data_IF_244181876744
#
_entry.id   IF_244181876744
#
_cell.length_a   1.000
_cell.length_b   1.000
_cell.length_c   1.000
_cell.angle_alpha   90.00
_cell.angle_beta   90.00
_cell.angle_gamma   90.00
#
_symmetry.space_group_name_H-M   'P 1'
#
loop_
_entity.id
_entity.type
_entity.pdbx_description
1 polymer ?
#
# COMPACT_ATOMS: atom_id res chain seq x y z
N UNK A 1 35.63 -20.75 19.79
CA UNK A 1 34.61 -21.34 20.72
C UNK A 1 32.87 -20.52 20.49
N UNK A 2 32.78 -19.42 21.09
CA UNK A 2 31.31 -18.53 20.66
C UNK A 2 30.60 -19.24 19.27
N UNK A 3 31.58 -19.25 18.22
CA UNK A 3 30.73 -19.27 16.99
C UNK A 3 30.35 -20.85 17.08
N UNK A 4 31.05 -21.33 17.20
CA UNK A 4 30.72 -22.93 17.30
C UNK A 4 29.76 -23.40 17.90
N UNK A 5 29.47 -23.14 18.93
CA UNK A 5 28.81 -22.49 19.87
C UNK A 5 27.26 -22.92 19.05
N UNK A 6 27.32 -21.20 18.85
CA UNK A 6 26.03 -20.86 17.97
C UNK A 6 25.57 -21.60 16.73
N UNK A 7 26.38 -22.07 16.22
CA UNK A 7 26.06 -23.05 14.93
C UNK A 7 25.41 -24.42 15.48
N UNK A 8 26.09 -24.91 16.62
CA UNK A 8 25.17 -25.99 17.07
C UNK A 8 23.96 -25.90 17.60
N UNK A 9 23.87 -24.49 18.24
CA UNK A 9 22.74 -23.78 18.94
C UNK A 9 21.62 -23.56 17.55
N UNK A 10 21.69 -23.54 16.36
CA UNK A 10 21.57 -23.62 15.20
C UNK A 10 20.74 -24.84 14.88
N UNK A 11 21.95 -25.54 14.85
CA UNK A 11 21.27 -27.30 14.73
C UNK A 11 20.06 -28.14 15.50
N UNK A 12 19.93 -27.25 16.78
CA UNK A 12 19.01 -28.19 17.79
C UNK A 12 18.07 -27.07 18.15
N UNK A 13 18.35 -25.95 17.33
CA UNK A 13 16.70 -24.60 16.97
C UNK A 13 16.13 -25.49 15.60
N UNK A 14 16.49 -26.10 14.70
CA UNK A 14 15.87 -26.21 13.55
C UNK A 14 15.39 -28.40 13.71
N UNK A 15 15.98 -28.88 14.74
CA UNK A 15 15.44 -30.00 14.84
C UNK A 15 14.78 -30.00 15.41
N UNK A 16 14.52 -29.20 17.17
CA UNK A 16 13.64 -28.60 17.61
C UNK A 16 12.27 -28.68 17.13
N UNK A 17 12.54 -27.48 16.00
CA UNK A 17 11.01 -26.86 15.51
C UNK A 17 10.49 -27.71 14.03
N UNK A 18 11.36 -28.12 13.89
CA UNK A 18 10.78 -29.51 13.08
C UNK A 18 10.00 -30.87 13.39
N UNK A 19 10.54 -31.35 15.16
CA UNK A 19 10.05 -32.53 15.67
C UNK A 19 8.42 -31.32 16.79
N UNK A 20 8.81 -29.89 16.79
CA UNK A 20 7.56 -29.22 18.09
C UNK A 20 6.85 -28.78 16.89
N UNK A 21 6.87 -28.52 15.52
CA UNK A 21 6.08 -27.54 14.48
C UNK A 21 5.60 -28.34 13.42
N UNK A 22 4.43 -28.92 12.99
CA UNK A 22 3.83 -29.49 12.22
C UNK A 22 4.20 -28.43 10.62
N UNK A 23 4.31 -27.18 10.65
CA UNK A 23 4.77 -25.82 9.43
C UNK A 23 5.93 -26.00 9.14
N UNK A 24 6.57 -26.29 9.94
CA UNK A 24 8.44 -26.45 9.92
C UNK A 24 9.05 -27.77 9.55
N UNK A 25 8.01 -28.68 10.32
CA UNK A 25 8.02 -29.99 9.54
C UNK A 25 7.93 -30.25 8.15
N UNK A 26 6.64 -29.78 7.28
CA UNK A 26 6.52 -29.58 5.90
C UNK A 26 7.00 -29.04 5.30
N UNK A 27 7.62 -27.81 5.91
CA UNK A 27 8.90 -26.90 4.90
C UNK A 27 10.65 -27.91 5.29
N UNK A 28 10.94 -28.45 5.94
CA UNK A 28 11.68 -29.30 5.82
C UNK A 28 11.53 -30.58 4.70
N UNK A 29 10.62 -31.02 4.24
CA UNK A 29 10.16 -32.10 3.66
C UNK A 29 10.36 -31.30 1.88
N UNK A 30 10.07 -30.27 1.61
CA UNK A 30 10.01 -29.35 0.31
C UNK A 30 11.55 -29.49 -0.38
N UNK A 31 12.82 -30.00 0.41
CA UNK A 31 14.10 -29.79 -0.35
C UNK A 31 15.05 -30.99 0.55
N UNK A 32 15.72 -31.32 -0.27
CA UNK A 32 17.07 -32.02 0.27
C UNK A 32 18.40 -31.18 -0.28
N UNK A 33 19.03 -30.60 0.35
CA UNK A 33 20.57 -30.25 0.70
C UNK A 33 21.14 -30.47 1.72
N UNK A 34 22.90 -30.25 1.67
CA UNK A 34 23.90 -30.16 2.49
C UNK A 34 24.07 -28.62 2.41
N UNK A 35 23.27 -28.07 3.83
CA UNK A 35 24.20 -26.77 4.14
C UNK A 35 25.57 -26.47 4.69
N UNK A 36 26.42 -25.52 4.41
CA UNK A 36 27.08 -25.25 5.70
C UNK A 36 27.79 -23.61 5.88
N UNK A 37 27.86 -23.12 6.89
CA UNK A 37 28.20 -22.20 7.46
C UNK A 37 29.00 -22.20 8.01
N UNK A 38 30.47 -21.64 7.72
CA UNK A 38 31.70 -21.38 8.14
C UNK A 38 32.68 -19.98 8.22
N UNK A 39 33.90 -20.09 8.86
CA UNK A 39 34.54 -18.57 9.15
C UNK A 39 35.42 -19.00 7.33
N UNK A 40 35.81 -17.72 7.13
CA UNK A 40 36.51 -17.87 5.85
C UNK A 40 38.26 -18.55 6.25
N UNK A 41 38.86 -17.55 7.38
CA UNK A 41 40.05 -17.78 7.77
C UNK A 41 40.68 -18.88 8.93
N UNK A 42 39.65 -19.28 9.73
CA UNK A 42 40.01 -20.32 10.99
C UNK A 42 39.74 -21.61 10.65
N UNK A 43 38.98 -22.01 9.58
CA UNK A 43 39.05 -23.73 9.79
C UNK A 43 37.94 -24.08 10.90
N UNK A 44 36.58 -23.32 10.81
CA UNK A 44 35.73 -23.57 12.03
C UNK A 44 34.38 -23.09 11.06
N UNK A 45 33.42 -24.30 11.16
CA UNK A 45 32.37 -24.43 10.48
C UNK A 45 31.53 -25.74 11.52
N UNK A 46 30.47 -25.89 10.51
CA UNK A 46 29.13 -26.98 11.14
C UNK A 46 28.05 -26.95 9.32
N UNK A 47 28.36 -28.20 8.99
CA UNK A 47 27.22 -28.32 8.11
C UNK A 47 26.01 -29.00 8.46
N UNK A 48 24.82 -28.70 7.79
CA UNK A 48 23.69 -29.38 7.86
C UNK A 48 23.51 -30.08 6.84
N UNK A 49 22.93 -31.52 7.19
CA UNK A 49 21.98 -31.93 6.06
C UNK A 49 20.52 -31.97 6.28
N UNK A 50 19.64 -31.83 5.42
CA UNK A 50 18.21 -31.78 5.27
C UNK A 50 17.89 -33.08 3.89
N UNK A 51 17.37 -34.17 4.94
CA UNK A 51 16.74 -35.02 4.18
C UNK A 51 15.74 -35.46 4.37
N UNK A 52 14.71 -35.64 3.72
CA UNK A 52 13.20 -36.34 3.98
C UNK A 52 12.74 -35.67 5.22
N UNK A 53 12.51 -34.26 5.59
CA UNK A 53 12.61 -33.90 6.51
C UNK A 53 13.02 -34.05 7.63
N UNK A 54 14.41 -34.66 7.87
CA UNK A 54 15.26 -34.44 9.08
C UNK A 54 16.60 -33.64 8.79
N UNK A 55 16.64 -33.46 9.82
CA UNK A 55 17.98 -32.23 10.24
C UNK A 55 18.85 -33.38 10.47
N UNK A 56 20.15 -33.04 10.00
CA UNK A 56 21.63 -34.00 10.87
C UNK A 56 22.99 -32.65 11.01
N UNK A 57 23.46 -32.59 11.31
CA UNK A 57 24.64 -31.61 11.02
C UNK A 57 25.69 -32.25 12.04
N UNK A 58 27.15 -32.14 11.87
CA UNK A 58 28.43 -32.26 12.19
C UNK A 58 29.23 -31.01 11.96
N UNK A 59 30.18 -30.97 12.79
CA UNK A 59 31.34 -29.71 12.68
C UNK A 59 32.21 -30.34 11.43
N UNK A 60 32.98 -29.51 11.09
CA UNK A 60 33.39 -29.73 9.81
C UNK A 60 32.81 -29.06 8.46
N UNK A 61 33.88 -29.06 7.76
CA UNK A 61 33.59 -28.55 6.34
C UNK A 61 33.32 -29.48 5.43
N UNK A 62 32.58 -29.70 4.14
CA UNK A 62 32.28 -30.34 3.66
C UNK A 62 32.41 -29.69 2.05
N UNK A 63 33.03 -30.44 1.01
CA UNK A 63 33.31 -30.11 -0.52
C UNK A 63 32.09 -30.05 -1.29
N UNK A 64 30.86 -31.11 -0.64
CA UNK A 64 30.07 -31.41 -1.14
C UNK A 64 28.73 -30.51 -0.83
N UNK A 65 28.77 -29.57 -0.39
CA UNK A 65 28.17 -28.38 0.12
C UNK A 65 27.12 -27.95 -0.65
N UNK A 66 25.40 -27.87 -1.14
CA UNK A 66 24.93 -27.06 -1.77
C UNK A 66 24.92 -26.01 -1.26
N UNK A 67 25.10 -25.25 -0.59
CA UNK A 67 24.81 -23.86 0.14
C UNK A 67 25.47 -23.58 0.87
N UNK A 68 26.87 -22.84 0.73
CA UNK A 68 27.82 -22.25 2.03
C UNK A 68 27.69 -21.20 2.39
N UNK A 69 27.85 -20.88 3.67
CA UNK A 69 27.41 -19.07 4.22
C UNK A 69 28.72 -19.28 5.08
N UNK A 70 29.86 -18.23 4.18
CA UNK A 70 30.78 -17.82 4.56
C UNK A 70 31.16 -16.49 5.24
N UNK A 71 31.61 -16.56 6.56
CA UNK A 71 31.89 -15.22 7.64
C UNK A 71 33.38 -14.75 7.28
N UNK A 72 33.73 -13.98 7.02
CA UNK A 72 34.97 -13.47 7.59
C UNK A 72 35.94 -14.10 8.66
N UNK A 73 35.51 -14.26 9.34
CA UNK A 73 35.92 -14.78 10.48
C UNK A 73 35.66 -14.97 11.80
N UNK A 74 35.74 -16.02 12.76
CA UNK A 74 34.46 -16.62 13.81
C UNK A 74 33.72 -15.59 14.67
N UNK A 75 34.90 -14.51 14.82
CA UNK A 75 34.57 -13.15 15.67
C UNK A 75 33.23 -12.81 15.13
N UNK A 76 32.83 -12.08 13.79
CA UNK A 76 32.27 -11.78 13.17
C UNK A 76 31.28 -12.46 12.92
N UNK A 77 31.17 -13.60 12.99
CA UNK A 77 29.99 -14.94 12.42
C UNK A 77 29.31 -14.59 13.89
N UNK A 78 29.93 -14.90 15.01
CA UNK A 78 29.64 -14.76 16.33
C UNK A 78 28.62 -13.39 16.71
N UNK A 79 29.06 -12.42 16.18
CA UNK A 79 28.44 -11.14 16.61
C UNK A 79 27.68 -11.16 15.83
N UNK A 80 27.43 -11.16 14.56
CA UNK A 80 26.15 -11.33 13.21
C UNK A 80 25.12 -12.18 13.52
N UNK A 81 25.26 -13.08 14.52
CA UNK A 81 24.22 -14.44 14.82
C UNK A 81 23.73 -14.38 16.65
N UNK A 82 24.62 -13.65 17.26
CA UNK A 82 24.18 -13.61 18.62
C UNK A 82 22.90 -12.71 18.85
N UNK A 83 21.70 -12.87 19.29
CA UNK A 83 21.02 -12.38 19.78
C UNK A 83 21.19 -11.12 20.84
N UNK A 84 20.46 -9.93 20.67
CA UNK A 84 19.61 -9.35 19.56
C UNK A 84 19.99 -9.42 18.42
N UNK A 85 19.77 -9.61 17.47
CA UNK A 85 20.09 -9.60 15.84
C UNK A 85 20.14 -8.05 15.12
N UNK A 86 21.23 -7.42 14.87
CA UNK A 86 20.95 -6.49 14.25
C UNK A 86 21.07 -6.67 12.48
N UNK A 87 20.07 -6.13 12.18
CA UNK A 87 19.78 -7.08 10.63
C UNK A 87 20.80 -5.49 9.60
N UNK A 88 20.97 -4.68 10.30
CA UNK A 88 21.76 -3.50 9.47
C UNK A 88 23.52 -3.79 9.42
N UNK A 89 23.46 -4.54 10.63
CA UNK A 89 25.21 -5.01 10.47
C UNK A 89 25.22 -6.51 9.73
N UNK A 90 24.06 -7.00 9.43
CA UNK A 90 24.37 -8.18 8.67
C UNK A 90 23.95 -7.73 6.96
N UNK A 91 23.15 -7.01 6.69
CA UNK A 91 23.04 -6.16 5.66
C UNK A 91 24.75 -5.48 5.04
N UNK A 92 25.37 -4.88 6.38
CA UNK A 92 26.25 -3.98 5.72
C UNK A 92 27.60 -5.01 5.64
N UNK A 93 27.42 -6.52 6.20
CA UNK A 93 28.64 -7.18 6.16
C UNK A 93 28.32 -8.00 4.93
N UNK A 94 27.30 -7.79 4.53
CA UNK A 94 27.05 -8.56 3.11
C UNK A 94 27.25 -7.63 1.64
N UNK A 95 27.55 -6.30 2.21
CA UNK A 95 27.90 -5.35 1.13
C UNK A 95 29.43 -5.37 1.18
N UNK A 96 29.93 -5.35 2.47
CA UNK A 96 31.37 -5.33 2.35
C UNK A 96 31.62 -7.17 2.31
N UNK A 97 30.79 -7.71 1.28
CA UNK A 97 31.64 -9.12 1.14
C UNK A 97 32.41 -10.20 2.47
N UNK A 98 32.08 -9.26 3.52
CA UNK A 98 32.42 -10.02 4.68
C UNK A 98 31.40 -11.38 5.45
N UNK A 99 30.28 -11.16 4.76
CA UNK A 99 29.59 -12.20 4.47
C UNK A 99 29.06 -12.76 3.37
N UNK A 100 29.62 -13.89 2.85
CA UNK A 100 29.22 -14.38 1.62
C UNK A 100 28.57 -15.79 1.69
N UNK A 101 27.59 -15.77 0.22
CA UNK A 101 26.54 -17.15 -0.11
C UNK A 101 27.07 -17.66 -1.13
N UNK A 102 27.68 -19.16 -1.39
CA UNK A 102 27.41 -19.56 -2.12
C UNK A 102 26.30 -20.28 -2.68
N UNK A 103 26.33 -21.09 -3.85
CA UNK A 103 25.10 -22.03 -4.10
C UNK A 103 24.38 -21.66 -5.08
N UNK A 104 23.41 -22.52 -5.70
CA UNK A 104 22.19 -22.69 -6.50
C UNK A 104 20.94 -21.47 -5.80
N UNK A 105 21.13 -20.45 -6.15
CA UNK A 105 19.38 -18.93 -5.63
C UNK A 105 18.66 -20.03 -4.55
N UNK A 106 18.26 -20.73 -5.67
CA UNK A 106 16.99 -21.33 -4.97
C UNK A 106 16.58 -22.02 -3.62
N UNK A 107 17.87 -23.01 -3.61
CA UNK A 107 18.45 -22.96 -2.32
C UNK A 107 19.31 -22.66 -1.33
N UNK A 108 19.49 -21.48 -1.85
CA UNK A 108 20.32 -20.36 -0.87
C UNK A 108 19.15 -19.77 -0.04
N UNK A 109 18.42 -19.26 -0.92
CA UNK A 109 17.11 -18.41 -0.56
C UNK A 109 16.27 -19.22 0.34
N UNK A 110 15.77 -20.52 -0.08
CA UNK A 110 15.61 -21.74 0.66
C UNK A 110 15.86 -21.88 2.36
N UNK A 111 16.85 -22.17 2.07
CA UNK A 111 17.77 -22.05 3.47
C UNK A 111 17.37 -21.16 3.74
N UNK A 112 18.12 -20.21 4.19
CA UNK A 112 18.01 -19.11 4.70
C UNK A 112 16.55 -18.62 5.30
N UNK A 113 15.94 -18.45 4.42
CA UNK A 113 14.15 -18.29 4.56
C UNK A 113 13.67 -19.82 5.78
N UNK A 114 13.72 -20.72 5.72
CA UNK A 114 14.14 -22.05 6.75
C UNK A 114 14.59 -21.34 8.05
N UNK A 115 16.04 -21.18 8.43
CA UNK A 115 16.58 -20.31 9.52
C UNK A 115 15.55 -19.13 10.06
N UNK A 116 15.18 -18.42 9.31
CA UNK A 116 14.35 -17.27 9.69
C UNK A 116 12.87 -17.64 9.90
N UNK A 117 12.33 -18.63 9.23
CA UNK A 117 10.80 -19.31 9.99
C UNK A 117 11.07 -20.26 11.39
N UNK A 118 12.61 -21.34 11.57
CA UNK A 118 12.47 -21.54 12.84
C UNK A 118 12.80 -20.33 14.07
N UNK A 119 12.74 -19.12 13.84
CA UNK A 119 12.76 -17.89 14.72
C UNK A 119 11.35 -17.72 15.26
N UNK A 120 10.57 -17.62 14.20
CA UNK A 120 8.98 -16.95 13.91
C UNK A 120 8.25 -18.34 13.90
N UNK A 121 8.44 -19.27 13.84
CA UNK A 121 7.43 -20.61 13.65
C UNK A 121 6.47 -20.54 15.21
N UNK A 122 7.47 -20.18 16.21
CA UNK A 122 6.18 -20.41 17.27
C UNK A 122 5.31 -19.43 17.53
N UNK A 123 5.51 -18.30 16.83
CA UNK A 123 4.85 -16.88 16.69
C UNK A 123 3.67 -17.54 16.31
N UNK A 124 2.62 -17.36 17.50
CA UNK A 124 0.90 -17.77 17.50
C UNK A 124 0.18 -15.60 16.69
N UNK A 125 0.18 -15.32 15.58
CA UNK A 125 -0.07 -14.19 15.25
C UNK A 125 -1.99 -14.48 15.55
N UNK A 126 -2.30 -13.05 16.09
CA UNK A 126 -3.84 -13.02 16.32
C UNK A 126 -3.92 -13.39 17.63
N UNK A 127 -5.44 -13.03 18.09
CA UNK A 127 -6.10 -13.37 19.53
C UNK A 127 -6.97 -14.42 19.35
N UNK A 128 -6.92 -15.58 19.76
CA UNK A 128 -7.71 -16.52 20.03
C UNK A 128 -8.88 -16.29 21.09
N UNK A 129 -10.59 -16.56 20.74
CA UNK A 129 -11.50 -15.85 21.20
C UNK A 129 -12.37 -17.00 22.06
N UNK A 130 -13.27 -16.76 23.20
CA UNK A 130 -14.15 -17.49 23.25
C UNK A 130 -14.64 -18.79 22.91
N UNK A 131 -15.44 -18.34 21.84
CA UNK A 131 -16.11 -19.37 20.34
C UNK A 131 -14.92 -20.28 19.87
N UNK A 132 -13.67 -20.14 20.20
CA UNK A 132 -13.04 -21.05 19.23
C UNK A 132 -12.08 -20.20 17.89
N UNK A 133 -12.48 -19.05 17.24
CA UNK A 133 -12.23 -18.53 16.29
C UNK A 133 -10.72 -17.76 16.66
N UNK A 134 -10.28 -17.19 15.71
CA UNK A 134 -8.84 -16.61 15.31
C UNK A 134 -8.76 -15.32 15.11
N UNK A 135 -9.18 -14.09 16.02
CA UNK A 135 -9.15 -13.00 15.23
C UNK A 135 -7.44 -12.69 15.08
N UNK A 136 -7.56 -11.61 13.95
CA UNK A 136 -6.46 -11.01 13.38
C UNK A 136 -6.65 -9.74 12.89
N UNK A 137 -5.61 -9.04 12.76
CA UNK A 137 -5.57 -7.24 11.63
C UNK A 137 -5.58 -7.52 11.08
N UNK A 138 -5.85 -6.73 9.65
CA UNK A 138 -5.99 -6.38 8.50
C UNK A 138 -6.58 -5.76 7.78
N UNK A 139 -5.79 -4.96 6.81
CA UNK A 139 -6.33 -3.30 5.96
C UNK A 139 -6.92 -3.95 4.74
N UNK A 140 -8.03 -3.11 4.68
CA UNK A 140 -8.87 -2.76 3.17
C UNK A 140 -8.59 -1.69 2.63
N UNK A 141 -8.69 -1.31 1.03
CA UNK A 141 -9.21 0.34 0.84
C UNK A 141 -10.32 0.87 1.02
N UNK A 142 -11.08 0.22 1.86
CA UNK A 142 -12.02 0.49 2.93
C UNK A 142 -12.07 1.30 4.11
N UNK A 143 -10.85 0.87 4.71
CA UNK A 143 -10.31 1.10 5.84
C UNK A 143 -10.31 -0.42 6.65
N UNK A 144 -9.81 0.02 8.39
CA UNK A 144 -8.87 -1.40 8.91
C UNK A 144 -9.93 -2.14 9.18
N UNK A 145 -9.89 -3.48 9.43
CA UNK A 145 -11.00 -4.64 10.21
C UNK A 145 -10.08 -5.79 10.92
N UNK A 146 -11.14 -6.45 11.80
CA UNK A 146 -10.69 -7.08 12.58
C UNK A 146 -11.09 -8.61 11.51
N UNK A 147 -10.19 -9.76 11.44
CA UNK A 147 -10.87 -10.81 10.81
C UNK A 147 -10.61 -12.18 11.69
N UNK A 148 -11.98 -12.53 11.75
CA UNK A 148 -12.14 -13.99 12.52
C UNK A 148 -12.68 -15.10 11.52
N UNK A 149 -11.59 -15.50 11.97
CA UNK A 149 -11.30 -17.63 11.52
C UNK A 149 -11.57 -18.13 12.02
N UNK A 150 -12.18 -19.49 11.38
CA UNK A 150 -12.66 -20.81 12.56
C UNK A 150 -12.44 -21.65 11.67
N UNK A 151 -12.06 -22.40 11.66
CA UNK A 151 -11.57 -23.99 10.64
C UNK A 151 -11.19 -23.46 9.63
N UNK A 152 -9.77 -22.26 9.31
CA UNK A 152 -9.13 -21.94 8.23
C UNK A 152 -9.62 -21.19 7.67
N UNK A 153 -11.76 -20.53 7.51
CA UNK A 153 -12.46 -19.76 6.84
C UNK A 153 -12.61 -18.54 7.39
N UNK A 154 -13.16 -17.38 7.00
CA UNK A 154 -13.07 -15.85 7.22
C UNK A 154 -14.99 -16.12 7.25
N UNK A 155 -14.98 -16.00 9.17
CA UNK A 155 -16.37 -16.11 8.74
C UNK A 155 -16.62 -14.44 9.09
N UNK A 156 -16.18 -13.41 9.25
CA UNK A 156 -16.57 -12.24 9.48
C UNK A 156 -15.74 -11.00 9.67
N UNK A 157 -15.69 -9.95 9.12
CA UNK A 157 -14.83 -8.64 9.07
C UNK A 157 -15.66 -7.85 9.56
N UNK A 158 -14.75 -6.82 10.73
CA UNK A 158 -15.23 -5.71 11.32
C UNK A 158 -14.44 -4.34 11.12
N UNK A 159 -15.36 -3.58 11.74
CA UNK A 159 -14.06 -2.35 12.20
C UNK A 159 -13.50 -2.75 13.71
N UNK A 160 -12.60 -2.20 13.90
CA UNK A 160 -11.97 -2.16 14.89
C UNK A 160 -12.17 -1.49 16.24
N UNK A 161 -12.62 -1.85 17.29
CA UNK A 161 -13.22 -1.15 18.42
C UNK A 161 -11.46 -1.31 19.32
N UNK A 162 -11.51 0.53 19.84
CA UNK A 162 -9.73 0.22 20.47
C UNK A 162 -10.70 -0.07 22.09
N UNK A 163 -9.10 -0.26 22.41
CA UNK A 163 -9.35 -0.43 24.24
C UNK A 163 -8.95 0.50 25.28
N UNK A 164 -9.30 0.37 26.12
CA UNK A 164 -8.16 1.22 27.29
C UNK A 164 -6.69 0.91 27.48
N UNK A 165 -6.24 0.40 26.70
CA UNK A 165 -4.83 0.33 26.22
C UNK A 165 -4.27 0.51 25.52
N UNK A 166 -4.98 1.18 24.05
CA UNK A 166 -4.66 1.87 23.14
C UNK A 166 -4.85 3.60 23.72
N UNK A 167 -3.73 4.12 22.44
CA UNK A 167 -3.56 5.56 23.37
C UNK A 167 -4.69 6.18 23.10
N UNK A 168 -5.06 7.19 24.35
CA UNK A 168 -6.65 8.17 24.07
C UNK A 168 -6.27 9.11 22.98
N UNK A 169 -7.61 9.35 22.94
CA UNK A 169 -8.29 10.01 21.44
C UNK A 169 -7.77 11.55 22.09
N UNK A 170 -7.53 12.19 20.53
CA UNK A 170 -7.46 13.64 20.42
C UNK A 170 -8.35 14.11 20.73
N UNK A 171 -9.34 15.91 21.52
CA UNK A 171 -9.93 16.61 21.45
C UNK A 171 -9.49 17.70 21.05
N UNK A 172 -10.77 18.60 20.48
CA UNK A 172 -10.42 19.65 20.27
C UNK A 172 -11.99 20.55 21.12
N UNK A 173 -11.45 21.62 21.44
CA UNK A 173 -12.35 22.58 22.16
C UNK A 173 -12.63 24.12 21.32
N UNK A 174 -13.60 23.77 20.85
CA UNK A 174 -14.26 25.11 19.95
C UNK A 174 -15.94 25.68 20.13
N UNK A 175 -15.55 27.00 20.40
CA UNK A 175 -17.22 27.72 20.65
C UNK A 175 -17.75 27.16 21.89
N UNK A 176 -17.17 26.77 23.31
CA UNK A 176 -17.87 26.27 24.51
C UNK A 176 -18.01 24.90 24.34
N UNK A 177 -17.54 24.12 22.94
CA UNK A 177 -17.91 22.44 23.60
C UNK A 177 -16.80 21.89 23.02
N UNK A 178 -17.02 20.78 23.46
CA UNK A 178 -15.37 20.02 23.61
C UNK A 178 -15.99 18.46 22.74
N UNK A 179 -14.69 18.35 21.48
CA UNK A 179 -15.41 17.30 20.52
C UNK A 179 -14.44 16.26 20.19
N UNK A 180 -14.64 15.25 20.37
CA UNK A 180 -13.98 14.03 21.04
C UNK A 180 -14.07 12.52 20.03
N UNK A 181 -13.28 12.42 18.70
CA UNK A 181 -13.93 11.39 18.11
C UNK A 181 -14.02 10.21 18.71
N UNK A 182 -15.28 8.75 18.69
CA UNK A 182 -15.28 7.71 18.50
C UNK A 182 -13.98 7.08 18.81
N UNK A 183 -14.09 5.53 19.89
CA UNK A 183 -12.98 4.97 20.01
C UNK A 183 -12.94 3.67 19.20
N UNK A 184 -13.40 4.14 17.98
CA UNK A 184 -13.53 2.99 17.10
C UNK A 184 -13.23 3.26 15.78
N UNK A 185 -12.79 2.42 14.87
CA UNK A 185 -12.51 2.40 13.25
C UNK A 185 -13.24 2.56 12.93
N UNK A 186 -13.44 2.76 11.14
CA UNK A 186 -14.90 3.16 10.55
C UNK A 186 -14.46 2.34 9.43
N UNK A 187 -15.46 2.05 8.09
CA UNK A 187 -15.42 0.96 7.12
C UNK A 187 -16.24 0.91 5.99
N UNK A 188 -15.94 1.84 4.72
CA UNK A 188 -16.28 1.91 4.03
C UNK A 188 -17.16 0.36 3.32
N UNK A 189 -18.39 1.42 2.39
CA UNK A 189 -19.10 -0.19 1.63
C UNK A 189 -18.67 -1.26 1.60
N UNK A 190 -17.64 -0.91 0.12
CA UNK A 190 -16.49 -1.82 -0.50
C UNK A 190 -15.77 -2.18 0.65
N UNK A 191 -15.06 -2.10 1.42
CA UNK A 191 -14.41 -2.59 2.76
C UNK A 191 -15.21 -3.91 3.41
N UNK A 192 -16.66 -3.18 3.84
CA UNK A 192 -17.39 -4.21 4.40
C UNK A 192 -17.40 -5.49 3.96
N UNK A 193 -17.16 -5.13 2.54
CA UNK A 193 -18.01 -6.65 1.28
C UNK A 193 -16.57 -7.07 0.83
N UNK A 194 -15.44 -6.92 1.87
CA UNK A 194 -14.19 -7.43 1.26
C UNK A 194 -13.89 -8.82 1.52
N UNK A 195 -14.67 -9.41 2.27
CA UNK A 195 -14.95 -11.19 2.01
C UNK A 195 -15.15 -11.47 1.04
N UNK A 196 -16.42 -11.08 0.58
CA UNK A 196 -16.83 -11.58 -0.84
C UNK A 196 -16.52 -11.73 -2.26
N UNK A 197 -15.22 -10.83 -2.12
CA UNK A 197 -14.32 -11.05 -2.61
C UNK A 197 -13.24 -11.58 -2.77
N UNK A 198 -13.01 -11.94 -1.32
CA UNK A 198 -11.61 -13.41 -1.41
C UNK A 198 -12.41 -14.84 -2.19
N UNK A 199 -13.99 -15.13 -1.58
CA UNK A 199 -14.49 -16.13 -1.76
C UNK A 199 -15.58 -15.86 -3.17
N UNK A 200 -15.80 -14.98 -4.14
CA UNK A 200 -16.12 -14.83 -5.48
C UNK A 200 -15.97 -15.80 -6.11
N UNK A 201 -17.32 -16.39 -6.54
CA UNK A 201 -16.93 -17.79 -7.56
C UNK A 201 -16.27 -17.21 -8.75
N UNK A 202 -15.95 -16.25 -9.24
CA UNK A 202 -15.35 -15.55 -10.39
C UNK A 202 -13.70 -15.25 -10.17
N UNK A 203 -13.26 -15.62 -8.72
CA UNK A 203 -11.85 -15.51 -8.34
C UNK A 203 -11.61 -16.48 -9.32
N UNK A 204 -10.18 -15.94 -9.85
CA UNK A 204 -9.12 -16.95 -11.15
C UNK A 204 -7.89 -17.49 -9.14
N UNK A 205 -8.04 -18.99 -9.77
CA UNK A 205 -8.07 -20.20 -8.34
C UNK A 205 -6.70 -20.55 -9.44
N UNK A 206 -6.48 -20.30 -10.76
CA UNK A 206 -5.49 -21.40 -11.13
C UNK A 206 -4.56 -20.55 -12.58
N UNK A 207 -3.52 -20.73 -12.77
CA UNK A 207 -2.65 -20.06 -14.46
C UNK A 207 -3.64 -20.47 -14.88
N UNK A 208 -3.91 -19.68 -16.19
CA UNK A 208 -4.95 -19.85 -17.80
C UNK A 208 -3.98 -19.52 -18.48
N UNK A 209 -3.77 -20.35 -19.44
CA UNK A 209 -3.46 -20.73 -21.11
C UNK A 209 -4.51 -20.29 -22.29
N UNK A 210 -4.77 -19.65 -22.69
CA UNK A 210 -5.86 -19.20 -23.72
C UNK A 210 -4.87 -20.60 -25.00
N UNK A 211 -6.64 -21.21 -25.19
CA UNK A 211 -6.31 -22.33 -26.14
C UNK A 211 -5.51 -22.58 -27.33
N UNK A 212 -5.69 -21.06 -27.89
CA UNK A 212 -4.59 -20.95 -28.98
C UNK A 212 -3.64 -20.06 -29.31
N UNK A 213 -2.94 -20.20 -28.34
CA UNK A 213 -1.83 -19.23 -27.79
C UNK A 213 -0.45 -19.86 -28.20
N UNK A 214 0.34 -20.29 -28.82
CA UNK A 214 1.79 -21.15 -28.89
C UNK A 214 2.64 -19.85 -29.61
N UNK A 215 3.48 -19.81 -27.99
CA UNK A 215 5.00 -19.00 -28.29
C UNK A 215 5.74 -19.49 -29.07
N UNK A 216 5.38 -20.75 -29.67
CA UNK A 216 6.45 -21.04 -30.52
C UNK A 216 5.98 -21.31 -32.03
N UNK A 217 4.80 -21.02 -32.46
CA UNK A 217 3.85 -21.35 -33.55
C UNK A 217 2.74 -19.89 -33.75
N UNK A 218 1.82 -20.63 -33.99
CA UNK A 218 0.62 -19.47 -34.41
C UNK A 218 0.09 -18.74 -32.71
N UNK A 219 0.64 -17.70 -32.91
CA UNK A 219 0.01 -16.70 -31.53
C UNK A 219 -1.20 -16.17 -31.73
N UNK A 220 -2.43 -16.51 -32.71
CA UNK A 220 -3.13 -15.60 -32.81
C UNK A 220 -3.68 -14.70 -32.05
N UNK A 221 -3.32 -13.21 -32.13
CA UNK A 221 -3.68 -12.42 -31.89
C UNK A 221 -5.27 -12.07 -31.84
N UNK A 222 -5.28 -11.95 -32.81
CA UNK A 222 -7.20 -11.42 -33.25
C UNK A 222 -8.37 -12.46 -32.70
N UNK A 223 -7.72 -13.40 -31.78
CA UNK A 223 -8.62 -14.06 -30.90
C UNK A 223 -8.52 -13.82 -29.39
N UNK A 224 -7.51 -13.14 -29.33
CA UNK A 224 -8.06 -12.41 -27.65
C UNK A 224 -9.42 -11.94 -27.57
N UNK A 225 -9.51 -12.15 -26.22
CA UNK A 225 -11.37 -12.08 -26.19
C UNK A 225 -12.04 -13.00 -26.39
N UNK A 226 -11.84 -13.85 -27.56
CA UNK A 226 -13.23 -14.62 -27.87
C UNK A 226 -12.45 -16.08 -27.48
N UNK A 227 -11.61 -16.37 -27.48
CA UNK A 227 -11.36 -17.97 -27.39
C UNK A 227 -11.06 -18.31 -25.91
N UNK A 228 -11.59 -19.65 -25.65
CA UNK A 228 -11.45 -19.58 -24.29
C UNK A 228 -9.87 -20.26 -23.52
N UNK A 229 -9.76 -20.60 -22.29
CA UNK A 229 -8.69 -20.61 -21.84
C UNK A 229 -8.52 -22.45 -21.20
N UNK A 230 -7.82 -22.63 -21.08
CA UNK A 230 -7.19 -24.19 -19.90
C UNK A 230 -6.39 -23.91 -19.17
N UNK A 231 -6.69 -24.58 -17.91
CA UNK A 231 -5.76 -24.50 -16.92
C UNK A 231 -4.51 -24.92 -17.17
N UNK A 232 -3.25 -24.60 -16.52
CA UNK A 232 -2.08 -24.31 -16.90
C UNK A 232 -1.08 -25.01 -15.84
N UNK A 233 -0.16 -25.51 -15.25
CA UNK A 233 0.84 -25.17 -13.98
C UNK A 233 1.41 -24.46 -14.09
N UNK A 234 1.59 -24.09 -12.32
CA UNK A 234 2.96 -22.69 -11.97
C UNK A 234 4.05 -22.65 -12.96
N UNK A 235 4.96 -23.73 -13.00
CA UNK A 235 5.79 -24.11 -13.41
C UNK A 235 5.88 -23.43 -14.81
N UNK A 236 4.65 -24.09 -16.07
CA UNK A 236 4.41 -24.31 -17.52
C UNK A 236 4.34 -22.41 -17.53
N UNK A 237 3.71 -22.01 -16.73
CA UNK A 237 3.11 -20.52 -16.92
C UNK A 237 5.06 -19.41 -16.85
N UNK A 238 4.82 -19.65 -15.19
CA UNK A 238 6.49 -19.21 -15.43
C UNK A 238 7.58 -18.94 -16.36
N UNK A 239 7.72 -20.51 -16.73
CA UNK A 239 8.36 -21.50 -18.00
C UNK A 239 8.41 -20.22 -19.44
N UNK A 240 6.76 -20.03 -19.61
CA UNK A 240 6.12 -19.04 -21.12
C UNK A 240 6.81 -18.04 -20.78
N UNK A 241 5.85 -17.11 -19.47
CA UNK A 241 6.68 -16.01 -19.16
C UNK A 241 8.24 -15.56 -19.49
N UNK A 242 8.69 -16.41 -18.75
CA UNK A 242 10.04 -15.74 -18.37
C UNK A 242 10.51 -15.99 -20.14
N UNK A 243 10.09 -16.84 -20.80
CA UNK A 243 10.81 -17.74 -21.92
C UNK A 243 10.68 -16.16 -22.87
N UNK A 244 9.91 -15.64 -23.17
CA UNK A 244 9.37 -14.45 -23.71
C UNK A 244 10.06 -13.34 -23.60
N UNK A 245 10.12 -13.29 -21.84
CA UNK A 245 10.65 -11.66 -21.13
C UNK A 245 12.20 -11.99 -21.87
N UNK A 246 13.14 -13.23 -21.59
CA UNK A 246 14.00 -13.85 -22.62
C UNK A 246 14.31 -13.14 -23.85
N UNK A 247 13.56 -14.03 -24.63
CA UNK A 247 13.56 -13.48 -25.78
C UNK A 247 13.37 -12.27 -26.03
N UNK A 248 12.28 -11.30 -25.34
CA UNK A 248 12.08 -9.88 -26.12
C UNK A 248 13.25 -9.23 -25.53
N UNK A 249 14.02 -9.45 -24.87
CA UNK A 249 15.16 -9.19 -24.55
C UNK A 249 16.32 -9.10 -24.99
N UNK A 250 16.34 -10.20 -25.41
CA UNK A 250 17.77 -10.68 -26.21
C UNK A 250 17.42 -9.82 -27.66
N UNK A 251 16.45 -10.13 -28.06
CA UNK A 251 16.15 -9.49 -29.66
C UNK A 251 16.03 -8.56 -29.90
N UNK A 252 15.37 -7.69 -28.70
CA UNK A 252 14.73 -6.12 -29.13
C UNK A 252 15.07 -5.14 -28.09
N UNK A 253 15.97 -5.65 -26.84
CA UNK A 253 16.08 -5.06 -25.69
C UNK A 253 14.75 -5.00 -24.84
N UNK A 254 15.50 -4.30 -23.66
CA UNK A 254 14.48 -4.29 -21.92
C UNK A 254 12.98 -3.87 -22.81
N UNK A 255 13.46 -2.42 -23.71
CA UNK A 255 12.12 -1.28 -23.79
C UNK A 255 11.44 -1.88 -24.46
N UNK A 256 11.03 -2.83 -25.23
CA UNK A 256 9.67 -4.24 -26.34
C UNK A 256 8.60 -3.86 -25.27
N UNK A 257 9.18 -4.30 -23.77
CA UNK A 257 7.78 -5.12 -22.78
C UNK A 257 7.42 -3.86 -22.12
N UNK A 258 5.88 -3.26 -22.53
CA UNK A 258 5.17 -2.40 -21.75
C UNK A 258 4.83 -3.29 -20.86
N UNK A 259 4.53 -2.12 -19.55
CA UNK A 259 4.46 -2.25 -18.23
C UNK A 259 3.07 -1.69 -18.16
N UNK A 260 1.38 -1.63 -17.18
CA UNK A 260 0.83 -0.74 -16.76
C UNK A 260 -0.03 -1.56 -16.00
N UNK A 261 -0.49 -0.86 -15.29
CA UNK A 261 -1.34 -0.96 -13.67
C UNK A 261 -2.44 -0.39 -13.60
N UNK A 262 -3.04 -0.61 -12.75
CA UNK A 262 -4.14 0.27 -12.24
C UNK A 262 -3.94 1.47 -11.22
N UNK A 263 -4.34 2.62 -11.30
CA UNK A 263 -4.05 3.79 -10.26
C UNK A 263 -3.82 3.29 -8.70
N UNK A 264 -5.22 2.23 -8.25
CA UNK A 264 -5.36 1.55 -7.45
C UNK A 264 -4.81 0.26 -7.09
N UNK A 265 -4.51 -0.35 -5.94
CA UNK A 265 -4.16 -1.59 -5.60
C UNK A 265 -4.65 -2.04 -3.88
N UNK A 266 -4.57 -3.93 -4.03
CA UNK A 266 -5.19 -3.82 -2.88
C UNK A 266 -4.09 -3.40 -1.83
N UNK A 267 -4.54 -3.14 -0.61
CA UNK A 267 -4.00 -2.30 0.74
C UNK A 267 -3.08 -3.35 1.20
N UNK A 268 -1.27 -2.87 1.53
CA UNK A 268 -0.26 -3.47 1.82
C UNK A 268 0.92 -2.90 1.58
N UNK A 269 1.72 -1.93 2.24
CA UNK A 269 3.22 -1.27 1.67
C UNK A 269 3.66 -2.10 0.86
N UNK A 270 4.03 -3.37 1.23
CA UNK A 270 5.10 -4.75 0.73
C UNK A 270 4.60 -4.88 -0.46
N UNK A 271 3.37 -5.57 -0.43
CA UNK A 271 2.57 -5.78 -2.03
C UNK A 271 2.44 -5.08 -2.91
N UNK A 272 2.43 -3.52 -2.17
CA UNK A 272 1.91 -2.16 -3.15
C UNK A 272 2.39 -2.04 -4.79
N UNK A 273 1.96 -1.70 -5.88
CA UNK A 273 2.43 -1.93 -6.86
C UNK A 273 3.82 -0.91 -7.00
N UNK A 274 3.90 0.38 -5.88
CA UNK A 274 4.66 1.06 -5.85
C UNK A 274 6.53 0.13 -5.03
N UNK A 275 6.21 -0.61 -4.40
CA UNK A 275 7.19 -1.51 -3.55
C UNK A 275 7.01 -2.97 -4.91
N UNK A 276 6.42 -3.56 -4.50
CA UNK A 276 6.43 -5.05 -5.60
C UNK A 276 6.95 -5.25 -6.83
N UNK A 277 5.96 -4.53 -7.69
CA UNK A 277 6.08 -4.48 -8.94
C UNK A 277 7.26 -3.97 -9.58
N UNK A 278 7.32 -2.78 -8.49
CA UNK A 278 8.82 -1.58 -9.19
C UNK A 278 9.82 -2.59 -9.39
N UNK A 279 10.08 -3.35 -8.38
CA UNK A 279 11.09 -4.31 -7.53
C UNK A 279 11.51 -5.15 -8.87
N UNK A 280 10.53 -5.72 -9.30
CA UNK A 280 10.53 -6.89 -10.24
C UNK A 280 10.40 -6.47 -11.84
N UNK A 281 9.85 -5.15 -12.06
CA UNK A 281 10.25 -4.95 -13.57
C UNK A 281 11.65 -4.04 -13.61
N UNK A 282 11.73 -3.24 -12.64
CA UNK A 282 13.19 -2.66 -12.46
C UNK A 282 14.09 -3.65 -12.84
N UNK A 283 14.06 -4.65 -12.33
CA UNK A 283 15.42 -6.10 -12.24
C UNK A 283 15.36 -6.61 -13.94
N UNK A 284 13.59 -6.88 -14.20
CA UNK A 284 13.78 -7.12 -15.48
C UNK A 284 14.15 -6.21 -17.06
N UNK A 285 13.86 -4.91 -16.39
CA UNK A 285 13.54 -3.64 -17.75
C UNK A 285 12.46 -4.03 -18.55
N UNK A 286 12.02 -2.61 -18.64
CA UNK A 286 10.64 -2.32 -19.60
C UNK A 286 10.62 -1.01 -19.70
N UNK A 287 9.59 -0.48 -20.74
CA UNK A 287 8.79 0.60 -20.80
C UNK A 287 7.94 0.88 -20.06
N UNK A 288 7.86 1.80 -19.37
CA UNK A 288 6.91 2.41 -18.12
C UNK A 288 5.55 2.86 -18.97
N UNK A 289 4.79 2.77 -19.22
CA UNK A 289 3.13 3.11 -19.19
C UNK A 289 3.32 4.12 -17.93
N UNK A 290 3.45 5.29 -18.09
CA UNK A 290 3.24 6.26 -17.36
C UNK A 290 1.48 6.32 -16.29
N UNK A 291 0.93 6.53 -15.44
CA UNK A 291 -0.52 7.44 -15.48
C UNK A 291 -0.13 8.56 -15.58
N UNK A 292 -1.31 9.01 -16.40
CA UNK A 292 -1.89 10.24 -16.11
C UNK A 292 -2.54 11.02 -14.33
N UNK A 293 -2.30 12.23 -14.16
CA UNK A 293 -2.63 12.41 -13.02
C UNK A 293 -4.26 12.72 -12.80
N UNK A 294 -4.91 11.34 -12.85
CA UNK A 294 -6.47 11.34 -13.28
C UNK A 294 -7.24 11.73 -12.27
N UNK A 295 -6.93 11.88 -10.54
CA UNK A 295 -7.95 12.04 -9.65
C UNK A 295 -7.39 14.12 -9.75
N UNK A 296 -6.26 14.28 -10.19
CA UNK A 296 -5.68 15.98 -10.06
C UNK A 296 -5.87 16.79 -10.99
N UNK A 297 -6.38 16.27 -12.81
CA UNK A 297 -6.07 16.96 -13.57
C UNK A 297 -6.57 17.80 -13.85
N UNK A 298 -7.21 18.69 -13.50
CA UNK A 298 -7.59 20.47 -13.56
C UNK A 298 -6.42 21.06 -12.26
N UNK A 299 -6.45 20.59 -11.23
CA UNK A 299 -5.10 20.95 -10.47
C UNK A 299 -3.45 20.89 -10.94
N UNK A 300 -3.00 19.42 -11.44
CA UNK A 300 -1.94 19.53 -11.85
C UNK A 300 -1.64 20.44 -13.13
N UNK A 301 -2.61 20.16 -14.31
CA UNK A 301 -2.40 20.85 -15.34
C UNK A 301 -2.75 22.42 -15.31
N UNK A 302 -3.41 22.98 -14.48
CA UNK A 302 -4.12 24.16 -13.70
C UNK A 302 -3.58 24.76 -13.32
N UNK A 303 -3.83 24.50 -11.55
CA UNK A 303 -4.04 25.26 -10.67
C UNK A 303 -2.18 25.36 -10.38
N UNK A 304 -1.18 23.97 -10.59
CA UNK A 304 0.21 24.61 -10.70
C UNK A 304 0.85 25.43 -11.01
N UNK A 305 0.26 25.63 -12.38
CA UNK A 305 0.65 27.10 -12.63
C UNK A 305 0.34 28.18 -12.13
N UNK A 306 -0.54 28.49 -11.15
CA UNK A 306 -1.01 29.86 -10.73
C UNK A 306 -0.45 29.45 -9.01
N UNK A 307 -0.59 28.32 -8.48
CA UNK A 307 0.00 28.75 -6.78
C UNK A 307 0.98 27.66 -6.40
N UNK A 308 1.69 26.50 -7.51
CA UNK A 308 2.98 25.50 -7.48
C UNK A 308 2.41 24.35 -6.38
N UNK A 309 3.06 24.28 -5.20
CA UNK A 309 2.25 22.37 -4.84
C UNK A 309 2.77 21.40 -5.77
N UNK A 310 3.84 21.47 -6.43
CA UNK A 310 3.89 20.69 -7.68
C UNK A 310 4.22 19.09 -6.70
N UNK A 311 5.07 18.90 -5.67
CA UNK A 311 4.88 17.59 -5.10
C UNK A 311 3.22 17.07 -4.28
N UNK A 312 2.31 17.78 -4.56
CA UNK A 312 1.20 17.58 -3.97
C UNK A 312 0.21 17.63 -5.09
N UNK A 313 0.78 17.73 -6.79
CA UNK A 313 -0.04 17.86 -7.90
C UNK A 313 -1.02 18.83 -7.50
N UNK A 314 -0.65 19.59 -7.35
CA UNK A 314 -1.44 21.10 -7.63
C UNK A 314 -2.45 21.31 -6.08
N UNK A 315 -2.56 20.16 -5.47
CA UNK A 315 -3.42 20.30 -4.15
C UNK A 315 -3.05 21.15 -2.71
N UNK A 316 -4.20 22.15 -2.04
CA UNK A 316 -3.35 22.47 -0.54
C UNK A 316 -2.66 21.75 0.08
N UNK A 317 -2.42 22.69 1.17
CA UNK A 317 -2.30 21.93 2.53
C UNK A 317 -3.38 21.98 3.60
N UNK A 318 -3.55 20.52 4.55
CA UNK A 318 -4.73 20.66 5.04
C UNK A 318 -4.22 20.14 6.42
N UNK A 319 -3.20 20.89 7.13
CA UNK A 319 -2.80 20.62 8.68
C UNK A 319 -3.66 21.84 9.41
N UNK A 320 -4.00 20.98 10.78
CA UNK A 320 -3.97 22.39 11.49
C UNK A 320 -5.82 21.97 11.31
N UNK A 321 -6.28 22.02 9.97
CA UNK A 321 -7.61 22.97 9.25
C UNK A 321 -9.41 22.60 10.37
N UNK A 322 -9.01 21.51 10.48
CA UNK A 322 -10.46 20.99 11.62
C UNK A 322 -10.40 21.90 12.89
N UNK A 323 -9.46 21.85 13.81
CA UNK A 323 -9.68 22.75 15.30
C UNK A 323 -9.56 24.25 14.20
N UNK A 324 -9.27 24.93 13.36
CA UNK A 324 -9.41 26.04 12.89
C UNK A 324 -10.41 26.78 11.97
N UNK A 325 -11.05 25.60 11.49
CA UNK A 325 -12.77 25.43 10.80
C UNK A 325 -13.90 25.53 12.06
N UNK A 326 -13.31 24.49 12.96
CA UNK A 326 -14.81 24.50 14.37
C UNK A 326 -14.72 25.74 15.24
N UNK A 327 -13.25 26.52 14.86
CA UNK A 327 -13.35 27.57 15.96
C UNK A 327 -13.77 28.89 15.12
N UNK A 328 -13.06 29.16 14.06
CA UNK A 328 -13.27 30.55 13.31
C UNK A 328 -14.13 30.40 12.06
N UNK A 329 -14.70 29.37 11.70
CA UNK A 329 -15.78 29.47 10.13
C UNK A 329 -16.93 29.49 10.37
N UNK A 330 -17.60 30.80 9.47
CA UNK A 330 -19.24 31.07 9.55
C UNK A 330 -19.22 30.08 8.56
N UNK A 331 -19.18 29.67 7.45
CA UNK A 331 -19.34 28.88 6.56
C UNK A 331 -18.74 28.04 5.70
N UNK A 332 -19.57 26.53 5.57
CA UNK A 332 -18.36 25.44 4.78
C UNK A 332 -19.20 25.51 3.39
N UNK A 333 -18.46 25.66 2.16
CA UNK A 333 -18.69 25.13 0.98
C UNK A 333 -18.36 24.18 0.49
N UNK A 334 -19.28 23.23 0.36
CA UNK A 334 -18.46 21.70 -0.71
C UNK A 334 -18.63 22.20 -2.08
N UNK A 335 -17.80 22.54 -2.35
CA UNK A 335 -18.14 22.67 -4.18
C UNK A 335 -17.42 21.30 -4.82
N UNK A 336 -18.45 20.78 -5.46
CA UNK A 336 -17.67 19.36 -6.36
C UNK A 336 -17.39 18.67 -5.14
N UNK A 337 -17.91 18.34 -3.74
CA UNK A 337 -16.99 17.69 -3.50
C UNK A 337 -18.52 16.83 -2.39
N UNK A 338 -17.99 15.89 -2.54
CA UNK A 338 -18.86 14.25 -1.61
C UNK A 338 -18.29 13.66 -0.53
N UNK A 339 -17.82 14.03 0.37
CA UNK A 339 -16.96 13.48 1.46
C UNK A 339 -17.65 12.46 1.93
N UNK A 340 -18.65 12.10 2.15
CA UNK A 340 -19.45 11.17 2.70
C UNK A 340 -19.16 10.11 1.46
N UNK A 341 -19.51 9.81 0.01
CA UNK A 341 -19.04 8.91 -0.64
C UNK A 341 -18.06 8.40 -1.14
N UNK A 342 -16.87 9.68 -0.71
CA UNK A 342 -15.53 9.47 -1.59
C UNK A 342 -14.43 9.15 -0.06
N UNK A 343 -14.45 9.77 1.05
CA UNK A 343 -13.75 9.66 2.52
C UNK A 343 -12.36 10.16 1.78
N UNK A 344 -12.22 11.33 0.83
CA UNK A 344 -11.18 11.86 0.43
C UNK A 344 -10.39 10.29 -0.17
N UNK A 345 -9.67 9.83 0.50
CA UNK A 345 -8.65 8.56 -0.19
C UNK A 345 -8.77 7.97 1.01
N UNK A 346 -9.09 6.27 0.87
CA UNK A 346 -9.09 5.77 2.12
C UNK A 346 -9.36 5.93 2.84
N UNK A 347 -10.11 6.72 3.42
CA UNK A 347 -10.35 7.28 4.87
C UNK A 347 -11.81 6.49 5.67
N UNK A 348 -12.09 5.69 4.58
CA UNK A 348 -13.72 4.77 5.41
C UNK A 348 -14.59 6.32 5.58
N UNK A 349 -15.02 6.27 6.25
CA UNK A 349 -16.31 7.39 7.12
C UNK A 349 -15.42 8.07 8.32
N UNK A 350 -13.91 8.27 8.55
CA UNK A 350 -13.07 9.31 9.33
C UNK A 350 -14.15 10.33 9.22
N UNK A 351 -14.03 10.88 8.39
CA UNK A 351 -14.78 11.82 7.97
C UNK A 351 -15.94 12.80 8.83
N UNK A 352 -16.83 11.66 8.67
CA UNK A 352 -18.22 11.72 8.84
C UNK A 352 -18.70 12.34 10.72
N UNK A 353 -17.99 11.94 11.51
CA UNK A 353 -17.73 12.40 12.76
C UNK A 353 -17.99 13.67 13.11
N UNK A 354 -16.59 14.65 12.20
CA UNK A 354 -16.68 16.10 12.48
C UNK A 354 -17.43 16.61 11.37
N UNK A 355 -17.85 16.05 10.34
CA UNK A 355 -19.57 16.61 9.86
C UNK A 355 -20.39 16.29 10.54
N UNK A 356 -20.65 15.56 11.40
CA UNK A 356 -21.94 15.55 12.61
C UNK A 356 -21.69 16.56 13.59
N UNK A 357 -20.35 16.69 13.74
CA UNK A 357 -20.21 18.01 14.99
C UNK A 357 -20.89 19.14 14.07
N UNK A 358 -20.75 19.55 12.60
CA UNK A 358 -21.06 20.54 11.91
C UNK A 358 -22.99 20.83 12.40
N UNK A 359 -23.60 19.71 12.86
CA UNK A 359 -24.90 19.75 13.42
C UNK A 359 -25.51 20.36 14.55
N UNK A 360 -24.50 20.66 15.11
CA UNK A 360 -24.43 21.53 16.53
C UNK A 360 -24.40 22.22 16.36
N UNK A 361 -25.92 22.93 16.68
CA UNK A 361 -26.21 24.31 16.76
C UNK A 361 -25.36 25.29 17.72
N UNK A 362 -24.53 25.05 18.66
CA UNK A 362 -23.51 25.67 19.24
C UNK A 362 -22.62 26.45 18.19
N UNK A 363 -22.01 25.87 17.13
CA UNK A 363 -21.24 26.05 16.07
C UNK A 363 -21.42 27.26 15.29
N UNK A 364 -22.93 27.04 15.08
CA UNK A 364 -23.46 28.02 13.74
C UNK A 364 -23.07 27.68 12.77
N UNK A 365 -22.44 26.69 12.34
CA UNK A 365 -21.80 26.95 10.98
C UNK A 365 -22.54 26.41 9.50
N UNK A 366 -22.66 27.35 9.17
CA UNK A 366 -24.06 27.45 7.37
C UNK A 366 -22.89 26.41 6.46
N UNK A 367 -23.87 25.63 6.02
CA UNK A 367 -23.34 24.87 5.06
C UNK A 367 -23.84 25.37 3.46
N UNK A 368 -23.40 25.06 2.66
CA UNK A 368 -23.72 25.37 0.85
C UNK A 368 -23.23 24.19 0.18
N UNK A 369 -23.62 23.34 -1.09
CA UNK A 369 -23.34 22.36 -1.50
C UNK A 369 -23.47 22.97 -2.77
N UNK A 370 -22.45 23.05 -3.74
CA UNK A 370 -22.47 23.74 -5.18
C UNK A 370 -22.20 22.53 -5.58
N UNK A 371 -22.50 21.64 -6.18
CA UNK A 371 -22.77 20.21 -7.18
C UNK A 371 -23.50 20.03 -8.12
N UNK A 372 -23.64 19.20 -9.41
CA UNK A 372 -24.81 19.19 -10.70
C UNK A 372 -25.61 18.14 -9.82
N UNK A 373 -24.99 17.45 -9.13
CA UNK A 373 -26.15 16.24 -8.07
C UNK A 373 -26.19 16.33 -6.85
N UNK A 374 -27.37 16.22 -6.09
CA UNK A 374 -27.43 15.77 -5.15
C UNK A 374 -26.85 14.98 -4.28
N UNK A 375 -25.74 15.23 -4.00
CA UNK A 375 -24.53 14.40 -3.60
C UNK A 375 -25.20 13.42 -2.10
N UNK A 376 -24.25 12.77 -1.62
CA UNK A 376 -24.63 12.27 -0.43
C UNK A 376 -24.21 13.04 1.09
N UNK A 377 -23.27 13.45 0.51
CA UNK A 377 -22.89 14.75 1.71
C UNK A 377 -23.80 16.03 1.68
N UNK A 378 -24.66 16.28 0.69
CA UNK A 378 -25.44 17.10 0.49
C UNK A 378 -27.18 16.25 1.17
N UNK A 379 -26.96 15.23 1.03
CA UNK A 379 -28.39 14.72 1.89
C UNK A 379 -28.53 14.78 3.15
N UNK A 380 -26.79 14.41 3.68
CA UNK A 380 -26.32 14.00 4.90
C UNK A 380 -26.12 15.59 5.91
N UNK A 381 -25.57 16.78 5.16
CA UNK A 381 -25.34 17.92 6.14
C UNK A 381 -26.42 19.07 5.24
N UNK A 382 -27.55 19.44 5.84
CA UNK A 382 -28.48 20.48 5.83
C UNK A 382 -27.90 21.72 5.04
N UNK A 383 -28.37 22.26 4.15
CA UNK A 383 -27.50 23.07 4.05
C UNK A 383 -28.00 23.64 2.59
N UNK A 384 -28.16 24.98 2.03
CA UNK A 384 -28.52 25.32 0.36
C UNK A 384 -27.76 24.63 -0.64
N UNK A 385 -28.60 24.06 -1.32
CA UNK A 385 -27.64 23.05 -2.29
C UNK A 385 -28.19 24.03 -4.06
N UNK A 386 -27.15 24.16 -4.55
CA UNK A 386 -26.70 24.96 -5.37
C UNK A 386 -26.26 23.53 -6.86
N UNK A 387 -26.83 23.65 -8.42
CA UNK A 387 -27.01 22.54 -9.48
C UNK A 387 -26.68 23.17 -10.73
N UNK A 388 -25.32 23.94 -10.53
CA UNK A 388 -24.80 24.31 -11.79
C UNK A 388 -24.74 23.44 -12.75
N UNK A 389 -25.14 23.48 -14.20
CA UNK A 389 -24.59 22.04 -15.26
C UNK A 389 -23.69 22.13 -15.12
N UNK A 390 -22.88 20.87 -15.34
CA UNK A 390 -21.93 20.15 -16.10
C UNK A 390 -21.09 21.50 -16.58
N UNK A 391 -19.60 21.44 -16.24
CA UNK A 391 -18.66 22.28 -16.86
C UNK A 391 -19.08 24.13 -16.96
N UNK A 392 -19.88 24.51 -16.16
CA UNK A 392 -20.33 25.54 -15.52
C UNK A 392 -19.74 26.05 -14.71
N UNK A 393 -19.39 25.62 -13.93
CA UNK A 393 -18.58 26.21 -12.67
C UNK A 393 -18.20 27.42 -12.19
N UNK A 394 -17.18 27.13 -13.62
CA UNK A 394 -16.17 28.40 -12.99
C UNK A 394 -17.23 29.75 -13.64
N UNK A 395 -18.42 29.55 -14.43
CA UNK A 395 -18.86 30.65 -14.89
C UNK A 395 -19.77 31.28 -13.23
N UNK A 396 -19.81 30.85 -12.31
CA UNK A 396 -20.07 31.15 -10.75
C UNK A 396 -19.22 31.06 -9.82
N UNK A 397 -17.99 30.87 -10.59
CA UNK A 397 -16.87 31.59 -9.20
C UNK A 397 -16.63 33.04 -10.35
N UNK A 398 -16.72 33.06 -11.58
CA UNK A 398 -16.31 34.40 -11.86
C UNK A 398 -16.72 35.18 -11.65
N UNK A 399 -19.04 35.23 -11.31
CA UNK A 399 -19.72 36.07 -10.66
C UNK A 399 -19.39 36.09 -9.36
N UNK A 400 -19.08 35.34 -8.45
CA UNK A 400 -18.85 35.53 -7.02
C UNK A 400 -17.69 36.51 -6.87
N UNK A 401 -16.68 36.36 -8.12
CA UNK A 401 -15.42 37.31 -8.13
C UNK A 401 -16.01 38.65 -8.28
N UNK A 402 -16.64 38.84 -9.68
CA UNK A 402 -17.41 40.09 -9.81
C UNK A 402 -18.02 41.02 -8.59
N UNK A 403 -19.18 40.42 -7.94
CA UNK A 403 -19.20 41.05 -7.46
C UNK A 403 -18.54 41.60 -6.31
N UNK A 404 -18.03 40.31 -5.26
CA UNK A 404 -17.00 41.07 -4.40
C UNK A 404 -15.81 42.12 -4.93
N UNK A 405 -15.33 42.27 -6.37
CA UNK A 405 -14.53 43.47 -7.02
C UNK A 405 -15.45 44.58 -6.77
N UNK A 406 -16.39 44.09 -7.28
CA UNK A 406 -17.51 45.70 -7.89
C UNK A 406 -18.11 46.73 -6.43
N UNK A 407 -18.24 45.71 -5.40
CA UNK A 407 -18.61 46.06 -3.91
C UNK A 407 -17.67 46.43 -3.22
N UNK A 408 -16.16 45.82 -3.70
CA UNK A 408 -15.02 45.73 -2.14
C UNK A 408 -15.14 44.62 -1.62
N UNK A 409 -15.66 43.70 -1.26
CA UNK A 409 -15.82 42.78 -0.43
C UNK A 409 -14.74 41.38 -0.64
N UNK A 410 -13.49 41.56 -0.60
CA UNK A 410 -12.56 41.25 -0.34
C UNK A 410 -10.86 41.63 0.67
N UNK A 411 -10.23 40.65 0.59
CA UNK A 411 -9.10 41.17 1.29
C UNK A 411 -7.73 42.20 0.23
N UNK A 412 -8.27 43.28 0.19
CA UNK A 412 -7.17 43.85 -0.37
C UNK A 412 -5.67 43.87 -0.03
N UNK A 413 -5.55 44.25 1.02
CA UNK A 413 -4.09 43.79 1.84
C UNK A 413 -3.42 42.29 1.16
N UNK A 414 -3.99 41.51 1.44
CA UNK A 414 -3.44 40.25 1.11
C UNK A 414 -3.51 40.13 -0.61
N UNK A 415 -4.43 40.64 -1.41
CA UNK A 415 -4.64 40.49 -2.61
C UNK A 415 -3.16 41.22 -3.16
N UNK A 416 -2.82 42.63 -2.81
CA UNK A 416 -1.40 43.12 -2.77
C UNK A 416 -0.27 42.67 -2.75
N UNK A 417 -0.62 42.09 -1.55
CA UNK A 417 1.15 41.34 -1.22
C UNK A 417 1.25 39.82 -1.92
N UNK A 418 0.45 39.02 -2.26
CA UNK A 418 0.26 38.20 -2.13
C UNK A 418 0.02 37.17 -3.86
N UNK A 419 -0.20 38.26 -4.07
CA UNK A 419 -0.93 38.20 -5.79
C UNK A 419 0.29 39.01 -7.03
N UNK A 420 -0.05 38.14 -8.55
CA UNK A 420 0.36 38.84 -9.22
C UNK A 420 0.06 39.08 -10.45
N UNK A 421 -0.43 40.02 -10.87
CA UNK A 421 -1.45 40.07 -12.70
C UNK A 421 -2.43 40.30 -12.10
N UNK A 422 -3.38 40.67 -10.65
CA UNK A 422 -5.00 40.71 -10.33
C UNK A 422 -5.58 41.54 -11.00
N UNK A 423 -4.98 42.78 -11.18
CA UNK A 423 -5.48 44.12 -12.49
C UNK A 423 -5.66 43.87 -13.63
N UNK A 424 -4.80 42.60 -14.19
CA UNK A 424 -5.03 41.94 -15.26
C UNK A 424 -6.78 41.82 -15.39
N UNK A 425 -6.54 40.86 -14.52
CA UNK A 425 -7.73 39.74 -14.37
C UNK A 425 -9.31 40.25 -13.98
N UNK A 426 -9.20 41.17 -13.01
CA UNK A 426 -10.03 42.22 -12.31
C UNK A 426 -10.44 42.73 -13.73
N UNK A 427 -9.65 43.44 -14.66
CA UNK A 427 -10.23 44.28 -15.76
C UNK A 427 -10.95 43.14 -16.93
N UNK A 428 -10.09 41.72 -17.02
CA UNK A 428 -11.34 41.05 -18.02
C UNK A 428 -12.46 40.66 -16.82
N UNK A 429 -12.99 40.55 -15.82
CA UNK A 429 -14.24 40.08 -14.53
C UNK A 429 -15.20 41.32 -14.78
N UNK A 430 -14.66 42.34 -15.32
CA UNK A 430 -15.20 43.61 -15.18
C UNK A 430 -15.57 43.82 -16.69
N UNK A 431 -15.28 43.10 -17.55
CA UNK A 431 -15.59 43.44 -19.01
C UNK A 431 -14.46 44.21 -19.96
N UNK A 432 -13.80 45.17 -19.00
CA UNK A 432 -12.73 45.99 -19.39
C UNK A 432 -11.88 45.49 -20.90
N UNK A 433 -11.97 44.13 -20.80
CA UNK A 433 -10.77 43.58 -21.78
C UNK A 433 -11.80 43.19 -22.82
N UNK A 434 -12.97 42.30 -22.42
CA UNK A 434 -13.61 41.81 -23.44
C UNK A 434 -15.09 42.59 -23.97
N UNK A 435 -15.43 43.66 -23.01
CA UNK A 435 -16.33 43.72 -23.20
C UNK A 435 -17.93 43.29 -22.61
N UNK A 436 -17.42 42.09 -22.11
CA UNK A 436 -18.44 41.35 -21.27
C UNK A 436 -17.91 40.83 -19.63
N UNK A 437 -18.85 42.13 -18.89
CA UNK A 437 -18.66 41.80 -17.74
C UNK A 437 -19.47 40.43 -16.98
N UNK A 438 -19.01 39.98 -16.01
CA UNK A 438 -19.04 38.50 -15.45
C UNK A 438 -19.96 38.41 -14.40
N UNK A 439 -21.35 39.13 -14.49
CA UNK A 439 -22.46 39.16 -13.59
C UNK A 439 -22.81 37.95 -13.31
N UNK A 440 -23.62 38.18 -12.00
CA UNK A 440 -24.31 36.58 -11.63
C UNK A 440 -25.42 36.41 -12.39
#
# INVERSE_FOLDING_TARGET
>A
MKFSFILFGLAQLLKYAGWRYPAFRARLKERNLVAQIKARDEEIGRWYAIRAGKVTSETGLRSDADVTLTFKNAALGADLLMPPINWLDQINAQKDFKLTVDGPEDLTNWFAQTIMMSQSVSLKVGTRLADGSMRYCNMTNGGPVFVYVKDGKIVRMTPIDLTQDDAPSWSIEARGIKLTPPRKTTLAPHGQNAKSIIYSPDRLLYPMKRVDFDPNGERNPRNRGKSGYVRISWPEALDLVAGEIKRLKRTYGPGVMAVSHGSHHTWGNIGYYLSALFRFRNAVGYTQIHHNPDSWEGWYWGAVHHWGYTLRVGQSETYGTVEDCLQNCDMIVFWAADPESTSGSYGAQEGTVRRQWLKNPKLGIKVIHVDPYYNASAQFLPGKWFAPRPTTSVAMAMAIAYVWIKEGLYDKAYVETHTVGFDKWKAYLLGEEDGIAKTP
#
